data_IF_810311557640
#
_entry.id   IF_810311557640
#
_cell.length_a   1.000
_cell.length_b   1.000
_cell.length_c   1.000
_cell.angle_alpha   90.00
_cell.angle_beta   90.00
_cell.angle_gamma   90.00
#
_symmetry.space_group_name_H-M   'P 1'
#
loop_
_entity.id
_entity.type
_entity.pdbx_description
1 polymer ?
#
# COMPACT_ATOMS: atom_id res chain seq x y z
N UNK A 1 -8.49 10.13 5.87
CA UNK A 1 -8.09 9.41 6.14
C UNK A 1 -7.87 7.92 5.95
N UNK A 2 -7.12 7.45 5.57
CA UNK A 2 -7.40 6.23 5.25
C UNK A 2 -6.97 5.39 6.36
N UNK A 3 -7.62 4.02 6.73
CA UNK A 3 -7.56 2.84 7.80
C UNK A 3 -7.29 1.78 6.99
N UNK A 4 -6.46 0.58 7.52
CA UNK A 4 -5.96 -0.67 7.29
C UNK A 4 -7.18 -1.51 7.86
N UNK A 5 -7.44 -2.82 7.18
CA UNK A 5 -7.61 -3.82 7.73
C UNK A 5 -6.85 -4.39 9.24
N UNK A 6 -7.37 -5.06 10.10
CA UNK A 6 -6.44 -5.80 11.02
C UNK A 6 -6.32 -7.22 10.00
N UNK A 7 -4.80 -7.10 9.51
CA UNK A 7 -4.20 -8.61 9.45
C UNK A 7 -2.71 -8.64 8.97
N UNK A 8 -1.96 -9.67 9.43
CA UNK A 8 -0.79 -9.94 9.52
C UNK A 8 0.42 -9.56 8.24
N UNK A 9 1.33 -8.84 8.27
CA UNK A 9 2.05 -8.92 7.41
C UNK A 9 1.70 -9.83 5.75
N UNK A 10 2.16 -11.10 6.32
CA UNK A 10 2.12 -12.14 5.30
C UNK A 10 0.77 -12.66 4.65
N UNK A 11 -0.51 -12.38 5.36
CA UNK A 11 -2.02 -12.29 4.91
C UNK A 11 -1.96 -11.17 3.90
N UNK A 12 -1.38 -9.87 4.22
CA UNK A 12 -1.71 -8.61 3.51
C UNK A 12 -0.79 -8.69 1.97
N UNK A 13 0.39 -9.46 2.14
CA UNK A 13 0.87 -9.72 0.97
C UNK A 13 -0.05 -10.76 0.32
N UNK A 14 -0.30 -11.80 0.34
CA UNK A 14 -0.94 -12.93 -0.31
C UNK A 14 -2.00 -12.17 -0.72
N UNK A 15 -2.81 -11.82 -0.31
CA UNK A 15 -3.95 -10.98 -0.49
C UNK A 15 -3.73 -9.71 -1.45
N UNK A 16 -2.68 -9.11 -1.41
CA UNK A 16 -2.37 -8.29 -2.58
C UNK A 16 -2.00 -8.97 -3.59
N UNK A 17 -1.02 -10.20 -3.56
CA UNK A 17 -0.52 -10.85 -4.44
C UNK A 17 -1.55 -11.37 -5.40
N UNK A 18 -2.57 -11.71 -5.05
CA UNK A 18 -3.29 -12.85 -5.38
C UNK A 18 -4.69 -11.38 -6.16
N UNK A 19 -4.55 -10.32 -5.56
CA UNK A 19 -5.19 -9.26 -6.40
C UNK A 19 -4.93 -8.87 -7.53
N UNK A 20 -3.70 -8.53 -7.51
CA UNK A 20 -2.83 -8.02 -8.53
C UNK A 20 -2.73 -8.78 -9.71
N UNK A 21 -2.54 -10.28 -9.54
CA UNK A 21 -2.84 -11.85 -10.44
C UNK A 21 -4.02 -11.36 -10.88
N UNK A 22 -5.32 -11.54 -10.10
CA UNK A 22 -6.23 -11.57 -11.14
C UNK A 22 -6.25 -10.46 -11.59
N UNK A 23 -5.97 -9.30 -11.84
CA UNK A 23 -6.51 -8.24 -12.76
C UNK A 23 -5.75 -7.78 -13.41
N UNK A 24 -4.41 -8.56 -13.24
CA UNK A 24 -3.29 -8.63 -14.26
C UNK A 24 -2.45 -7.51 -14.21
N UNK A 25 -2.46 -6.99 -12.94
CA UNK A 25 -1.33 -5.81 -12.46
C UNK A 25 -0.35 -6.39 -12.42
N UNK A 26 0.84 -5.47 -12.63
CA UNK A 26 2.36 -5.67 -12.57
C UNK A 26 2.31 -5.80 -10.98
N UNK A 27 3.11 -6.45 -10.24
CA UNK A 27 3.58 -7.01 -9.34
C UNK A 27 5.18 -6.44 -9.02
N UNK A 28 5.39 -5.47 -8.77
CA UNK A 28 6.35 -4.00 -8.60
C UNK A 28 7.02 -3.92 -7.05
N UNK A 29 8.24 -4.05 -7.21
CA UNK A 29 8.80 -3.98 -5.90
C UNK A 29 8.08 -2.60 -4.85
N UNK A 30 8.15 -1.68 -5.76
CA UNK A 30 7.49 -0.44 -5.13
C UNK A 30 5.88 -0.19 -4.54
N UNK A 31 4.91 -1.14 -5.37
CA UNK A 31 3.57 -1.52 -4.72
C UNK A 31 4.08 -2.14 -3.20
N UNK A 32 4.92 -2.99 -3.32
CA UNK A 32 5.07 -4.29 -1.96
C UNK A 32 5.56 -3.08 -1.08
N UNK A 33 6.82 -2.67 -1.23
CA UNK A 33 7.17 -1.58 -0.03
C UNK A 33 5.84 -0.45 0.49
N UNK A 34 5.11 -0.06 -0.75
CA UNK A 34 4.61 1.12 0.19
C UNK A 34 2.91 0.41 0.91
N UNK A 35 2.36 -0.41 0.22
CA UNK A 35 2.22 -1.78 1.46
C UNK A 35 2.82 -2.50 2.52
N UNK A 36 3.72 -2.37 2.78
CA UNK A 36 4.56 -2.73 3.96
C UNK A 36 4.68 -1.03 4.96
N UNK A 37 5.19 -0.14 4.09
CA UNK A 37 5.00 0.73 4.74
C UNK A 37 3.11 0.94 5.49
N UNK A 38 2.62 1.11 4.97
CA UNK A 38 1.25 1.31 5.39
C UNK A 38 0.78 0.33 6.44
N UNK A 39 1.29 -1.00 6.48
CA UNK A 39 0.87 -1.89 7.75
C UNK A 39 1.55 -1.73 8.69
N UNK A 40 3.01 -1.03 8.68
CA UNK A 40 4.06 -0.77 9.99
C UNK A 40 3.29 0.22 10.97
N UNK A 41 1.88 1.47 9.74
CA UNK A 41 1.75 2.33 10.91
C UNK A 41 0.72 2.50 11.58
N UNK A 42 0.25 2.43 12.64
CA UNK A 42 -0.46 2.40 13.69
C UNK A 42 -2.07 3.38 13.29
N UNK A 43 -2.91 2.80 13.40
CA UNK A 43 -4.13 3.63 13.50
C UNK A 43 -4.11 3.98 11.87
N UNK A 44 -4.88 5.21 11.53
CA UNK A 44 -4.83 5.90 10.18
C UNK A 44 -4.00 7.12 9.82
N UNK A 45 -3.93 7.32 8.66
CA UNK A 45 -2.76 7.35 7.58
C UNK A 45 -2.95 8.64 7.07
N UNK A 46 -2.43 9.22 6.06
CA UNK A 46 -3.13 10.49 5.07
C UNK A 46 -2.00 10.35 3.76
N UNK A 47 -1.95 10.44 2.49
CA UNK A 47 -1.32 10.15 1.51
C UNK A 47 -0.09 10.89 1.53
N UNK A 48 -0.45 11.79 1.80
CA UNK A 48 1.13 13.09 2.44
C UNK A 48 1.96 12.78 3.91
N UNK A 49 1.28 12.91 4.45
CA UNK A 49 2.50 11.85 5.38
C UNK A 49 3.00 10.31 5.19
N UNK A 50 2.45 9.52 4.41
CA UNK A 50 2.75 8.35 3.71
C UNK A 50 3.89 8.71 2.78
N UNK A 51 3.93 9.61 2.18
CA UNK A 51 4.67 9.83 1.21
C UNK A 51 5.83 10.41 1.32
N UNK A 52 5.70 11.22 2.92
CA UNK A 52 6.89 11.96 3.66
C UNK A 52 8.20 10.82 3.83
N UNK A 53 7.33 10.08 4.71
CA UNK A 53 7.89 8.71 5.18
C UNK A 53 8.67 7.95 4.67
N UNK A 54 8.14 7.52 3.11
CA UNK A 54 8.65 6.59 2.33
C UNK A 54 10.05 7.38 2.08
N UNK A 55 10.12 9.29 1.69
CA UNK A 55 11.17 9.64 1.30
C UNK A 55 11.97 9.56 2.33
N UNK A 56 11.67 9.80 3.63
CA UNK A 56 12.70 9.60 4.42
C UNK A 56 13.68 8.70 4.90
N UNK A 57 12.58 7.31 4.30
CA UNK A 57 13.69 6.02 4.02
C UNK A 57 14.00 5.81 3.37
N UNK A 58 14.27 6.53 2.32
CA UNK A 58 14.70 6.44 0.38
C UNK A 58 14.09 5.79 -0.23
N UNK A 59 12.99 5.46 -0.36
CA UNK A 59 12.00 4.59 -1.12
C UNK A 59 11.72 5.79 -1.68
N UNK A 60 12.14 5.87 -3.03
CA UNK A 60 11.96 7.14 -4.26
C UNK A 60 10.57 6.50 -4.99
N UNK A 61 10.12 6.57 -4.73
CA UNK A 61 8.61 6.69 -5.02
C UNK A 61 7.83 7.90 -5.17
N UNK A 62 7.38 8.16 -7.13
CA UNK A 62 6.71 9.20 -7.13
C UNK A 62 5.13 9.04 -6.66
N UNK A 63 4.55 10.22 -6.58
CA UNK A 63 3.18 10.95 -6.01
C UNK A 63 1.99 9.73 -6.75
N UNK A 64 2.47 9.38 -7.97
CA UNK A 64 1.58 8.88 -9.08
C UNK A 64 1.94 7.38 -8.58
N UNK A 65 2.73 6.85 -8.55
CA UNK A 65 3.21 5.16 -8.10
C UNK A 65 2.12 5.78 -6.61
N UNK A 66 2.72 6.28 -5.92
CA UNK A 66 1.57 5.63 -4.89
C UNK A 66 0.36 6.17 -4.60
N UNK A 67 -0.53 6.95 -5.51
CA UNK A 67 -1.61 6.99 -5.51
C UNK A 67 -2.36 5.89 -6.33
N UNK A 68 -1.92 5.27 -7.44
CA UNK A 68 -2.01 4.34 -8.01
C UNK A 68 -2.34 3.12 -6.77
N UNK A 69 -1.25 3.02 -6.25
CA UNK A 69 -1.27 1.84 -5.17
C UNK A 69 -2.20 1.62 -4.18
N UNK A 70 -2.59 3.25 -3.35
CA UNK A 70 -3.46 3.35 -2.75
C UNK A 70 -4.56 2.64 -3.45
N UNK A 71 -5.10 3.33 -4.42
CA UNK A 71 -6.53 2.87 -5.06
C UNK A 71 -6.49 1.36 -5.98
N UNK A 72 -5.17 0.42 -6.27
CA UNK A 72 -5.30 -0.86 -5.83
C UNK A 72 -5.68 -1.00 -4.29
N UNK A 73 -5.12 -0.64 -3.36
CA UNK A 73 -5.58 -1.25 -2.48
C UNK A 73 -6.79 -1.50 -1.98
N UNK A 74 -7.56 -0.14 -2.18
CA UNK A 74 -8.82 0.36 -1.80
C UNK A 74 -9.25 -0.89 -2.58
N UNK A 75 -9.15 -1.14 -4.19
CA UNK A 75 -10.06 -1.88 -4.23
C UNK A 75 -9.93 -3.39 -3.85
N UNK A 76 -8.71 -3.98 -3.20
CA UNK A 76 -8.65 -5.01 -2.79
C UNK A 76 -9.45 -5.38 -1.56
N UNK A 77 -9.41 -4.18 -0.67
CA UNK A 77 -10.61 -4.39 0.71
C UNK A 77 -9.10 -4.13 1.35
N UNK A 78 -7.81 -4.07 1.55
CA UNK A 78 -6.65 -3.84 2.24
C UNK A 78 -6.85 -3.10 2.86
N UNK A 79 -7.26 -1.75 2.35
CA UNK A 79 -7.47 -0.50 2.80
C UNK A 79 -8.36 0.09 2.74
N UNK A 80 -9.25 1.52 3.87
CA UNK A 80 -10.68 1.81 3.26
C UNK A 80 -10.43 3.45 3.51
N UNK A 81 -11.10 4.11 3.26
CA UNK A 81 -11.22 5.74 3.50
C UNK A 81 -12.67 5.75 4.27
#
# INVERSE_FOLDING_TARGET
MITKKKKNNDEVVDVFTKFLNHHNHRKTPERFSILNEIYSIDGHFDIDSLYEKMNKKNYRVSRATLYNTIELLLESGLVRK
#
